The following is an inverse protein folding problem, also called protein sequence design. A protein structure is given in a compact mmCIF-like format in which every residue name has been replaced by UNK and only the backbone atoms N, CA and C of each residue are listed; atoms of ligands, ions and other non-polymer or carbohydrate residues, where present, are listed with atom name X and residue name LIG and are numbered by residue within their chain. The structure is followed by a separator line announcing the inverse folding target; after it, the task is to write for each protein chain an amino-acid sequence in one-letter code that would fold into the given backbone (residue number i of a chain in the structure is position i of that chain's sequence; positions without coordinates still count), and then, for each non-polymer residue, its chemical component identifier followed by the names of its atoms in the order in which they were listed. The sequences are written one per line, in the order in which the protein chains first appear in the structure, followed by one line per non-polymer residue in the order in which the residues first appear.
data_IF_488739000546
#
_entry.id   IF_488739000546
#
_cell.length_a   1.000
_cell.length_b   1.000
_cell.length_c   1.000
_cell.angle_alpha   90.00
_cell.angle_beta   90.00
_cell.angle_gamma   90.00
#
_symmetry.space_group_name_H-M   'P 1'
#
loop_
_entity.id
_entity.type
_entity.pdbx_description
1 polymer ?
#
# COMPACT_ATOMS: atom_id res chain seq x y z
N UNK A 1 74.63 4.66 53.86
CA UNK A 1 74.43 3.58 53.75
C UNK A 1 73.93 3.30 52.58
N UNK A 2 73.28 4.75 51.22
CA UNK A 2 72.55 4.53 50.28
C UNK A 2 73.23 4.60 49.34
N UNK A 3 74.44 4.83 49.37
CA UNK A 3 75.11 4.67 47.97
C UNK A 3 75.68 3.24 47.90
N UNK A 4 75.88 2.18 48.68
CA UNK A 4 75.95 0.38 48.29
C UNK A 4 74.71 -0.28 47.86
N UNK A 5 73.26 0.19 48.11
CA UNK A 5 71.99 0.01 47.18
C UNK A 5 72.47 0.37 45.97
N UNK A 6 72.79 1.44 45.45
CA UNK A 6 72.65 1.91 44.26
C UNK A 6 73.45 1.12 43.12
N UNK A 7 74.96 0.54 43.70
CA UNK A 7 75.86 -0.40 43.02
C UNK A 7 75.82 -2.02 43.23
N UNK A 8 74.66 -2.32 43.37
CA UNK A 8 74.74 -3.89 43.44
C UNK A 8 73.95 -4.65 42.37
N UNK A 9 74.62 -5.92 41.80
CA UNK A 9 74.13 -6.28 40.93
C UNK A 9 72.75 -6.21 40.62
N UNK A 10 71.84 -6.43 41.86
CA UNK A 10 70.54 -7.19 42.78
C UNK A 10 69.78 -5.21 41.63
N UNK A 11 70.22 -4.41 42.09
CA UNK A 11 69.54 -3.15 42.18
C UNK A 11 69.54 -3.18 40.13
N UNK A 12 70.37 -3.54 39.52
CA UNK A 12 70.22 -3.02 38.34
C UNK A 12 69.41 -4.06 37.67
N UNK A 13 68.99 -5.15 38.03
CA UNK A 13 68.23 -6.38 37.48
C UNK A 13 67.11 -5.82 37.79
N UNK A 14 66.31 -5.52 39.21
CA UNK A 14 65.30 -4.98 39.64
C UNK A 14 64.81 -3.22 38.77
N UNK A 15 65.75 -2.93 38.24
CA UNK A 15 65.46 -1.56 37.54
C UNK A 15 65.14 -2.07 36.35
N UNK A 16 66.21 -3.06 35.54
CA UNK A 16 65.39 -3.09 34.31
C UNK A 16 64.18 -3.71 34.07
N UNK A 17 63.69 -4.82 35.17
CA UNK A 17 62.61 -5.46 34.96
C UNK A 17 61.24 -4.28 35.24
N UNK A 18 61.91 -3.82 35.93
CA UNK A 18 60.58 -2.38 36.53
C UNK A 18 60.38 -1.27 34.78
N UNK A 19 61.72 -1.05 34.01
CA UNK A 19 61.45 -0.65 33.14
C UNK A 19 61.16 -1.41 31.92
N UNK A 20 61.17 -2.53 31.88
CA UNK A 20 60.57 -3.84 31.01
C UNK A 20 59.22 -3.79 30.99
N UNK A 21 58.97 -3.82 32.30
CA UNK A 21 57.27 -3.54 32.59
C UNK A 21 56.54 -1.85 32.27
N UNK A 22 57.48 -1.25 32.89
CA UNK A 22 56.89 0.25 31.73
C UNK A 22 56.99 0.13 30.69
N UNK A 23 57.92 0.09 29.61
CA UNK A 23 57.99 -0.31 28.18
C UNK A 23 56.74 -1.20 27.80
N UNK A 24 56.59 -2.39 28.54
CA UNK A 24 55.53 -3.17 28.00
C UNK A 24 53.95 -2.82 28.11
N UNK A 25 53.78 -1.86 29.06
CA UNK A 25 52.70 -0.87 29.27
C UNK A 25 52.76 0.30 28.71
N UNK A 26 53.57 0.78 28.39
CA UNK A 26 53.65 2.00 27.28
C UNK A 26 53.73 1.93 26.42
N UNK A 27 53.96 0.34 25.58
CA UNK A 27 53.94 -0.05 24.06
C UNK A 27 52.56 -1.13 23.95
N UNK A 28 51.80 -1.44 25.01
CA UNK A 28 50.42 -2.04 24.90
C UNK A 28 49.34 -1.00 25.41
N UNK A 29 49.94 0.11 26.04
CA UNK A 29 48.75 1.12 25.95
C UNK A 29 47.78 1.53 25.03
N UNK A 30 48.09 1.30 24.01
CA UNK A 30 47.57 2.16 22.61
C UNK A 30 46.65 1.24 22.43
N UNK A 31 47.30 -0.24 22.57
CA UNK A 31 46.21 -1.36 22.05
C UNK A 31 44.71 -1.41 23.18
N UNK A 32 45.47 -1.49 24.73
CA UNK A 32 44.37 -1.25 25.63
C UNK A 32 43.46 -0.12 25.41
N UNK A 33 44.22 1.28 25.44
CA UNK A 33 42.85 1.62 25.13
C UNK A 33 42.11 1.94 23.97
N UNK A 34 42.52 1.39 23.09
CA UNK A 34 41.78 1.01 21.55
C UNK A 34 40.69 -0.22 22.11
N UNK A 35 41.20 -0.95 23.01
CA UNK A 35 39.88 -1.78 23.33
C UNK A 35 38.92 -1.45 24.59
N UNK A 36 39.15 -0.06 24.84
CA UNK A 36 38.27 0.56 25.54
C UNK A 36 37.61 2.09 25.30
N UNK A 37 37.73 2.23 23.80
CA UNK A 37 37.73 3.41 23.17
C UNK A 37 37.07 3.28 21.81
N UNK A 38 35.27 2.98 22.02
CA UNK A 38 34.40 3.48 21.19
C UNK A 38 35.61 3.44 19.52
N UNK A 39 34.94 2.50 18.57
CA UNK A 39 35.31 2.85 17.19
C UNK A 39 34.49 4.13 17.15
N UNK A 40 35.35 4.83 17.28
CA UNK A 40 34.51 6.56 16.54
C UNK A 40 34.45 5.91 14.94
N UNK A 41 33.71 4.86 14.53
CA UNK A 41 33.30 4.98 13.29
C UNK A 41 32.07 5.72 12.97
N UNK A 42 31.96 6.45 11.79
CA UNK A 42 30.76 7.36 11.40
C UNK A 42 29.79 6.56 11.46
N UNK A 43 28.34 6.17 12.11
CA UNK A 43 27.87 5.44 12.47
C UNK A 43 26.66 6.01 11.26
N UNK A 44 26.49 4.93 10.00
CA UNK A 44 25.75 5.29 9.08
C UNK A 44 24.03 4.78 9.18
N UNK A 45 22.97 5.51 8.85
CA UNK A 45 21.78 5.18 8.80
C UNK A 45 21.18 5.48 7.87
N UNK A 46 20.03 4.64 7.32
CA UNK A 46 19.06 4.85 6.21
C UNK A 46 17.91 4.50 6.97
N UNK A 47 16.65 4.96 6.11
CA UNK A 47 15.26 4.67 6.65
C UNK A 47 15.03 4.37 4.79
N UNK A 48 13.90 2.82 5.13
CA UNK A 48 13.45 2.24 4.09
C UNK A 48 11.75 2.42 4.16
N UNK A 49 11.16 2.84 3.86
CA UNK A 49 9.65 2.78 3.82
C UNK A 49 9.08 2.10 2.97
N UNK A 50 7.84 1.52 3.34
CA UNK A 50 7.05 0.60 2.36
C UNK A 50 7.95 -0.32 2.18
N UNK A 51 8.30 -1.31 3.22
CA UNK A 51 9.16 -3.07 3.29
C UNK A 51 8.14 -3.67 3.51
N UNK A 52 7.86 -4.33 2.70
CA UNK A 52 6.74 -5.64 2.92
C UNK A 52 6.54 -6.31 3.91
N UNK A 53 5.70 -7.20 4.57
CA UNK A 53 6.15 -7.54 5.92
C UNK A 53 5.25 -8.98 5.58
N UNK A 54 5.85 -9.73 5.54
CA UNK A 54 5.20 -11.73 5.26
C UNK A 54 4.47 -11.68 6.33
N UNK A 55 3.39 -12.80 6.32
CA UNK A 55 2.67 -13.64 7.08
C UNK A 55 2.90 -14.81 7.01
N UNK A 56 3.49 -15.45 7.87
CA UNK A 56 3.41 -16.71 8.37
C UNK A 56 2.22 -17.46 8.76
N UNK A 57 1.43 -17.82 8.13
CA UNK A 57 0.19 -18.93 8.84
C UNK A 57 -0.11 -20.31 7.42
N UNK A 58 -1.13 -20.70 8.04
CA UNK A 58 -2.31 -21.61 7.03
C UNK A 58 -2.75 -20.85 6.12
N UNK A 59 -2.29 -20.20 5.29
CA UNK A 59 -3.39 -19.74 4.03
C UNK A 59 -4.23 -21.04 3.32
N UNK A 60 -4.78 -22.30 4.03
CA UNK A 60 -5.70 -22.98 3.22
C UNK A 60 -6.83 -22.81 4.15
N UNK A 61 -6.31 -22.48 5.25
CA UNK A 61 -7.35 -22.72 6.45
C UNK A 61 -7.56 -21.25 6.87
N UNK A 62 -7.29 -20.47 6.66
CA UNK A 62 -7.68 -19.13 7.13
C UNK A 62 -7.29 -17.78 6.60
N UNK A 63 -7.84 -16.91 6.13
CA UNK A 63 -7.86 -15.48 5.88
C UNK A 63 -7.69 -14.71 7.24
N UNK A 64 -5.97 -13.87 6.22
CA UNK A 64 -6.33 -12.55 7.60
C UNK A 64 -6.33 -11.21 6.50
N UNK A 65 -6.85 -10.23 7.43
CA UNK A 65 -6.99 -8.91 6.98
C UNK A 65 -6.89 -7.75 7.98
N UNK A 66 -7.33 -6.84 8.06
CA UNK A 66 -6.77 -5.44 9.13
C UNK A 66 -5.90 -5.00 9.38
N UNK A 67 -4.58 -5.38 8.01
CA UNK A 67 -3.47 -4.79 8.70
C UNK A 67 -3.03 -4.31 7.75
N UNK A 68 -1.87 -3.60 7.77
CA UNK A 68 -1.04 -2.84 6.88
C UNK A 68 0.07 -3.76 6.80
N UNK A 69 0.20 -4.01 5.04
CA UNK A 69 0.65 -4.92 4.40
C UNK A 69 2.67 -4.17 4.75
N UNK A 70 3.04 -3.42 4.87
CA UNK A 70 4.19 -2.56 4.82
C UNK A 70 4.52 -2.42 5.88
N UNK A 71 5.71 -1.73 6.47
CA UNK A 71 6.34 -1.24 7.71
C UNK A 71 7.87 -0.52 7.35
N UNK A 72 8.00 0.87 8.06
CA UNK A 72 9.08 1.48 8.13
C UNK A 72 10.19 0.87 8.72
N UNK A 73 11.36 0.98 8.47
CA UNK A 73 12.94 0.31 8.83
C UNK A 73 13.94 0.96 9.10
N UNK A 74 14.20 1.72 9.98
CA UNK A 74 15.87 2.45 10.39
C UNK A 74 16.50 2.02 10.82
N UNK A 75 17.96 1.45 9.14
CA UNK A 75 18.65 1.06 9.52
C UNK A 75 19.77 1.50 10.51
N UNK A 76 20.83 1.29 11.27
CA UNK A 76 22.15 1.75 11.77
C UNK A 76 22.90 1.16 11.99
N UNK A 77 24.45 1.13 11.07
CA UNK A 77 25.60 0.23 11.59
C UNK A 77 27.12 1.09 11.44
N UNK A 78 28.07 0.65 11.32
CA UNK A 78 29.14 1.62 11.13
C UNK A 78 30.26 0.64 9.61
N UNK A 79 28.70 -0.27 9.62
CA UNK A 79 29.68 -0.11 7.66
C UNK A 79 28.61 0.05 6.40
N UNK A 80 29.55 1.16 5.97
CA UNK A 80 28.14 2.07 4.92
C UNK A 80 27.95 0.85 4.00
N UNK A 81 29.03 0.18 3.65
CA UNK A 81 28.41 -0.54 2.32
C UNK A 81 27.29 -1.87 2.93
N UNK A 82 27.14 -1.97 3.64
CA UNK A 82 26.18 -2.98 4.66
C UNK A 82 25.07 -2.33 4.71
N UNK A 83 24.99 -0.82 5.35
CA UNK A 83 23.54 -0.15 5.09
C UNK A 83 23.18 0.20 3.87
N UNK A 84 24.39 0.27 2.81
CA UNK A 84 23.52 0.64 1.21
C UNK A 84 23.20 -0.48 0.34
N UNK A 85 23.74 -1.79 0.47
CA UNK A 85 23.06 -3.04 0.12
C UNK A 85 21.49 -3.29 0.89
N UNK A 86 21.38 -3.06 2.29
CA UNK A 86 20.58 -3.13 2.34
C UNK A 86 19.00 -1.93 2.24
N UNK A 87 19.65 -0.87 1.93
CA UNK A 87 18.56 0.36 1.42
C UNK A 87 18.38 -0.36 0.44
N UNK A 88 19.04 -0.84 -0.78
CA UNK A 88 18.33 -1.24 -1.84
C UNK A 88 17.46 -2.54 -2.04
N UNK A 89 16.15 -2.11 -2.45
CA UNK A 89 15.40 -3.40 -2.78
C UNK A 89 16.16 -4.74 -3.49
N UNK A 90 17.32 -4.49 -4.65
CA UNK A 90 17.33 -5.33 -5.55
C UNK A 90 18.30 -6.69 -4.31
N UNK A 91 19.33 -6.04 -3.58
CA UNK A 91 20.17 -6.71 -2.79
C UNK A 91 20.40 -6.50 -1.79
N UNK A 92 18.91 -6.54 -1.31
CA UNK A 92 18.21 -6.76 0.65
C UNK A 92 18.43 -7.64 0.48
N UNK A 93 19.27 -8.15 2.04
CA UNK A 93 18.89 -9.72 2.63
C UNK A 93 18.08 -10.14 3.67
N UNK A 94 17.77 -8.63 4.16
CA UNK A 94 16.25 -8.92 5.49
C UNK A 94 15.14 -8.93 4.60
N UNK A 95 14.37 -9.41 6.03
CA UNK A 95 12.71 -9.22 5.64
C UNK A 95 12.05 -9.15 6.43
N UNK A 96 10.90 -8.59 6.28
CA UNK A 96 10.00 -8.61 7.71
C UNK A 96 8.78 -9.52 8.11
N UNK A 97 8.64 -10.28 8.70
CA UNK A 97 7.71 -11.21 9.06
C UNK A 97 7.19 -11.36 10.32
N UNK A 98 5.52 -11.65 10.19
CA UNK A 98 4.89 -11.61 11.32
C UNK A 98 4.24 -13.23 11.25
N UNK A 99 4.39 -14.38 12.72
CA UNK A 99 4.31 -15.85 12.75
C UNK A 99 2.50 -15.64 13.68
N UNK A 100 2.00 -16.28 12.19
CA UNK A 100 0.75 -16.65 13.15
C UNK A 100 0.22 -17.93 13.15
N UNK A 101 1.01 -18.71 12.58
CA UNK A 101 0.99 -20.36 12.85
C UNK A 101 0.51 -20.66 14.57
N UNK A 102 0.93 -19.93 15.30
CA UNK A 102 0.36 -20.46 16.85
C UNK A 102 -0.99 -20.05 17.01
N UNK A 103 -1.75 -19.37 16.31
CA UNK A 103 -2.96 -18.51 16.78
C UNK A 103 -4.29 -19.19 16.31
N UNK A 104 -5.13 -19.01 16.76
CA UNK A 104 -6.62 -19.61 16.17
C UNK A 104 -7.13 -18.03 15.77
N UNK A 105 -8.64 -18.26 15.44
CA UNK A 105 -9.33 -16.79 15.07
C UNK A 105 -9.59 -16.09 15.79
N UNK A 106 -9.35 -15.07 15.66
CA UNK A 106 -9.49 -13.50 16.37
C UNK A 106 -8.83 -12.33 16.25
N UNK A 107 -8.79 -11.29 16.63
CA UNK A 107 -8.01 -10.24 16.53
C UNK A 107 -6.98 -10.44 17.67
N UNK A 108 -5.87 -10.05 16.91
CA UNK A 108 -4.63 -10.07 17.97
C UNK A 108 -3.60 -8.52 17.23
N UNK A 109 -2.90 -8.36 18.61
CA UNK A 109 -1.63 -7.30 18.27
C UNK A 109 -0.37 -8.09 18.21
N UNK A 110 0.54 -8.34 16.70
CA UNK A 110 1.09 -9.14 16.58
C UNK A 110 2.84 -8.08 16.39
N UNK A 111 3.96 -8.72 17.31
CA UNK A 111 4.92 -8.27 16.96
C UNK A 111 5.65 -8.68 15.48
N UNK A 112 6.33 -7.49 14.56
CA UNK A 112 7.04 -7.36 13.28
C UNK A 112 8.37 -7.84 13.75
N UNK A 113 8.54 -8.93 13.32
CA UNK A 113 10.01 -9.15 13.23
C UNK A 113 11.02 -8.98 11.87
N UNK A 114 12.09 -9.08 12.21
CA UNK A 114 13.34 -8.77 11.20
C UNK A 114 13.91 -9.94 11.19
N UNK A 115 14.26 -10.34 9.29
CA UNK A 115 14.62 -11.66 9.43
C UNK A 115 16.31 -11.40 8.61
N UNK A 116 17.28 -12.63 8.81
CA UNK A 116 18.50 -12.44 7.79
C UNK A 116 19.00 -10.65 7.71
N UNK A 117 18.97 -10.10 8.87
CA UNK A 117 19.90 -8.72 9.35
C UNK A 117 21.12 -8.95 9.34
N UNK A 118 21.92 -8.32 8.48
CA UNK A 118 23.34 -8.43 8.50
C UNK A 118 24.20 -8.24 9.58
N UNK A 119 25.13 -9.21 10.16
CA UNK A 119 26.11 -8.55 11.52
C UNK A 119 26.49 -7.31 11.38
N UNK A 120 26.56 -6.69 12.55
CA UNK A 120 27.02 -5.64 12.46
C UNK A 120 25.79 -4.20 12.06
N UNK A 121 24.65 -4.46 11.66
CA UNK A 121 23.61 -3.39 11.52
C UNK A 121 22.50 -4.11 12.58
N UNK A 122 22.06 -3.07 12.90
CA UNK A 122 20.73 -2.85 14.13
C UNK A 122 19.77 -2.01 13.26
N UNK A 123 18.44 -2.76 13.41
CA UNK A 123 17.33 -2.29 12.85
C UNK A 123 16.39 -1.64 13.86
N UNK A 124 15.12 -0.61 13.65
CA UNK A 124 14.62 -0.10 14.18
C UNK A 124 13.18 -0.52 13.55
N UNK A 125 11.92 -0.61 14.10
CA UNK A 125 10.54 -1.41 13.11
C UNK A 125 9.53 0.00 13.45
N UNK A 126 8.69 0.50 12.69
CA UNK A 126 7.83 1.28 12.81
C UNK A 126 6.63 0.82 11.76
N UNK A 127 5.55 0.35 12.44
CA UNK A 127 5.75 0.09 13.73
C UNK A 127 5.89 -1.08 14.30
N UNK A 128 5.70 -1.77 15.74
CA UNK A 128 6.72 -2.30 16.57
C UNK A 128 5.68 -3.83 16.31
N UNK A 129 4.36 -3.55 16.16
CA UNK A 129 3.27 -4.56 16.33
C UNK A 129 2.54 -4.15 14.89
N UNK A 130 1.79 -5.14 15.01
CA UNK A 130 1.06 -5.28 13.50
C UNK A 130 -0.34 -5.55 14.24
N UNK A 131 -1.96 -4.92 14.01
CA UNK A 131 -3.08 -5.34 14.15
C UNK A 131 -3.14 -6.11 13.03
N UNK A 132 -3.87 -7.03 13.24
CA UNK A 132 -4.73 -8.17 12.21
C UNK A 132 -5.55 -8.82 12.95
N UNK A 133 -6.64 -9.05 11.47
CA UNK A 133 -7.78 -10.42 12.17
C UNK A 133 -7.68 -12.08 10.96
N UNK A 134 -7.68 -12.25 11.99
CA UNK A 134 -7.61 -13.96 11.55
C UNK A 134 -9.00 -14.62 11.48
N UNK A 135 -8.90 -15.05 10.78
CA UNK A 135 -10.80 -15.62 10.40
C UNK A 135 -10.95 -16.63 9.71
N UNK A 136 -11.49 -18.10 9.77
CA UNK A 136 -11.60 -19.19 9.31
C UNK A 136 -12.00 -18.71 7.95
N UNK A 137 -11.39 -19.29 6.57
CA UNK A 137 -11.31 -19.04 5.20
C UNK A 137 -12.75 -19.71 4.52
N UNK A 138 -13.20 -19.03 4.25
CA UNK A 138 -14.70 -19.25 3.99
C UNK A 138 -14.81 -18.96 2.08
N UNK A 139 -14.92 -19.65 0.97
CA UNK A 139 -15.55 -19.24 -0.67
C UNK A 139 -17.17 -19.39 -0.47
N UNK A 140 -17.05 -18.38 -1.42
CA UNK A 140 -18.68 -18.58 -1.73
C UNK A 140 -18.78 -17.72 -3.07
N UNK A 141 -19.86 -17.80 -3.67
CA UNK A 141 -20.14 -17.62 -5.02
C UNK A 141 -21.37 -16.33 -4.74
N UNK A 142 -20.89 -15.19 -5.52
CA UNK A 142 -21.85 -14.06 -5.32
C UNK A 142 -22.19 -13.49 -6.59
N UNK A 143 -23.42 -12.99 -7.17
CA UNK A 143 -23.80 -12.18 -7.93
C UNK A 143 -23.35 -10.26 -8.32
N UNK A 144 -22.52 -10.16 -9.74
CA UNK A 144 -21.63 -8.89 -9.16
C UNK A 144 -23.27 -7.38 -9.91
N UNK A 145 -22.82 -6.97 -9.08
CA UNK A 145 -23.94 -5.70 -9.47
C UNK A 145 -22.99 -4.33 -10.00
N UNK A 146 -23.26 -4.20 -11.38
CA UNK A 146 -22.78 -2.85 -11.81
C UNK A 146 -22.91 -1.55 -11.14
N UNK A 147 -22.42 -0.91 -10.96
CA UNK A 147 -22.83 0.56 -10.43
C UNK A 147 -22.16 1.99 -10.78
N UNK A 148 -22.97 3.02 -11.43
CA UNK A 148 -22.24 4.08 -11.74
C UNK A 148 -22.89 5.30 -11.07
N UNK A 149 -22.35 6.57 -10.50
CA UNK A 149 -22.57 7.72 -9.59
C UNK A 149 -23.54 8.12 -10.79
N UNK A 150 -24.45 9.02 -9.90
CA UNK A 150 -25.17 10.03 -10.70
C UNK A 150 -24.53 10.84 -10.71
N UNK A 151 -23.63 10.96 -10.09
CA UNK A 151 -22.45 12.78 -10.41
C UNK A 151 -21.75 12.45 -11.52
N UNK A 152 -21.85 11.18 -12.20
CA UNK A 152 -20.70 10.68 -13.00
C UNK A 152 -21.82 11.14 -14.64
N UNK A 153 -22.99 11.39 -14.29
CA UNK A 153 -23.78 11.54 -15.61
C UNK A 153 -24.15 13.15 -15.66
N UNK A 154 -23.78 13.51 -16.96
CA UNK A 154 -24.56 14.83 -17.36
C UNK A 154 -25.64 15.48 -17.18
N UNK A 155 -25.96 16.59 -17.16
CA UNK A 155 -27.26 17.44 -17.08
C UNK A 155 -27.77 16.93 -18.81
N UNK A 156 -29.12 16.52 -19.03
CA UNK A 156 -29.92 16.00 -20.20
C UNK A 156 -29.15 14.38 -20.54
N UNK A 157 -28.54 13.60 -20.05
CA UNK A 157 -28.32 12.12 -20.50
C UNK A 157 -29.04 11.12 -19.47
N UNK A 158 -29.39 10.29 -19.69
CA UNK A 158 -29.71 9.00 -18.67
C UNK A 158 -29.34 7.61 -19.50
N UNK A 159 -28.94 7.19 -18.12
CA UNK A 159 -28.56 5.45 -18.36
C UNK A 159 -29.55 4.34 -18.61
N UNK A 160 -29.38 4.15 -19.91
CA UNK A 160 -30.04 2.93 -20.82
C UNK A 160 -29.99 1.26 -19.90
N UNK A 161 -28.24 1.25 -20.10
CA UNK A 161 -28.26 0.01 -19.56
C UNK A 161 -27.02 0.01 -18.95
N UNK A 162 -26.74 -0.94 -17.89
CA UNK A 162 -25.23 -0.85 -17.30
C UNK A 162 -25.39 -2.46 -17.48
N UNK A 163 -24.09 -3.58 -17.73
CA UNK A 163 -23.86 -4.84 -18.09
C UNK A 163 -22.29 -4.80 -17.45
N UNK A 164 -22.27 -6.54 -17.21
CA UNK A 164 -21.09 -7.17 -16.82
C UNK A 164 -20.78 -8.16 -17.60
N UNK A 165 -19.47 -8.12 -18.03
CA UNK A 165 -19.33 -9.75 -18.44
C UNK A 165 -19.27 -11.17 -17.98
N UNK A 166 -19.01 -10.96 -16.33
CA UNK A 166 -19.24 -11.68 -15.22
C UNK A 166 -20.07 -11.57 -14.19
N UNK A 167 -21.21 -12.07 -14.57
CA UNK A 167 -22.34 -11.87 -13.67
C UNK A 167 -22.22 -12.72 -12.34
N UNK A 168 -21.29 -13.55 -12.43
CA UNK A 168 -21.35 -14.18 -10.73
C UNK A 168 -19.01 -14.28 -10.84
N UNK A 169 -19.27 -14.15 -9.31
CA UNK A 169 -17.99 -14.59 -9.51
C UNK A 169 -17.67 -14.90 -8.01
N UNK A 170 -16.22 -15.64 -7.66
CA UNK A 170 -15.81 -16.53 -5.85
C UNK A 170 -15.22 -15.97 -5.35
N UNK A 171 -15.80 -15.67 -4.32
CA UNK A 171 -15.27 -14.19 -3.17
C UNK A 171 -14.44 -15.58 -1.70
N UNK A 172 -13.46 -15.01 -1.73
CA UNK A 172 -12.58 -15.72 -0.60
C UNK A 172 -12.38 -15.00 0.49
N UNK A 173 -12.81 -14.65 1.81
CA UNK A 173 -12.96 -14.02 2.53
C UNK A 173 -13.18 -14.89 3.86
N UNK A 174 -12.82 -13.82 5.53
CA UNK A 174 -12.87 -14.27 6.70
C UNK A 174 -14.60 -14.92 6.71
N UNK A 175 -14.72 -15.50 7.95
CA UNK A 175 -16.39 -16.36 7.76
C UNK A 175 -17.44 -14.79 8.09
N UNK A 176 -16.93 -13.89 9.10
CA UNK A 176 -17.49 -12.86 9.42
C UNK A 176 -17.51 -11.98 8.19
N UNK A 177 -16.51 -11.81 7.66
CA UNK A 177 -16.52 -10.83 6.23
C UNK A 177 -17.42 -11.13 5.29
N UNK A 178 -17.52 -12.31 5.02
CA UNK A 178 -18.77 -12.95 3.98
C UNK A 178 -19.68 -12.72 4.53
N UNK A 179 -20.20 -12.73 6.26
CA UNK A 179 -21.44 -12.61 6.32
C UNK A 179 -21.44 -11.44 5.94
N UNK A 180 -20.79 -10.29 5.54
CA UNK A 180 -20.92 -8.63 5.77
C UNK A 180 -21.34 -8.52 4.50
N UNK A 181 -20.66 -8.99 3.63
CA UNK A 181 -20.93 -8.89 2.34
C UNK A 181 -22.62 -8.71 1.86
N UNK A 182 -22.60 -7.65 1.24
CA UNK A 182 -23.98 -7.40 0.55
C UNK A 182 -23.89 -7.32 -0.41
N UNK A 183 -22.48 -6.99 -1.77
CA UNK A 183 -22.59 -7.09 -2.83
C UNK A 183 -21.29 -7.48 -3.54
N UNK A 184 -20.98 -7.32 -4.80
CA UNK A 184 -19.81 -7.18 -5.23
C UNK A 184 -19.84 -5.90 -6.52
N UNK A 185 -19.80 -4.59 -6.02
CA UNK A 185 -19.91 -3.76 -7.07
C UNK A 185 -18.97 -3.66 -8.31
N UNK A 186 -19.31 -3.38 -9.21
CA UNK A 186 -18.41 -3.59 -10.39
C UNK A 186 -18.76 -1.75 -10.72
N UNK A 187 -18.05 -0.75 -9.99
CA UNK A 187 -18.12 0.51 -9.94
C UNK A 187 -17.34 0.95 -11.48
N UNK A 188 -18.15 2.48 -12.29
CA UNK A 188 -17.45 2.91 -13.04
C UNK A 188 -16.25 4.12 -12.70
N UNK A 189 -14.99 3.83 -12.92
CA UNK A 189 -14.06 4.73 -12.52
C UNK A 189 -14.32 6.34 -12.26
N UNK A 190 -14.12 6.72 -11.30
CA UNK A 190 -14.85 8.06 -10.73
C UNK A 190 -14.19 9.63 -12.27
N UNK A 191 -13.03 9.21 -12.76
CA UNK A 191 -12.43 10.28 -13.49
C UNK A 191 -13.44 9.75 -14.75
N UNK A 192 -14.60 8.68 -14.89
CA UNK A 192 -15.22 8.66 -16.35
C UNK A 192 -16.92 9.61 -16.38
N UNK A 193 -16.68 10.50 -17.09
CA UNK A 193 -18.00 11.45 -16.98
C UNK A 193 -18.74 10.60 -18.39
N UNK A 194 -19.85 10.13 -17.95
CA UNK A 194 -20.88 9.47 -19.06
C UNK A 194 -21.61 10.37 -20.03
N UNK A 195 -20.75 11.08 -20.35
CA UNK A 195 -21.26 11.81 -22.06
C UNK A 195 -21.29 11.06 -23.13
N UNK A 196 -21.05 9.58 -23.51
CA UNK A 196 -21.19 8.96 -24.61
C UNK A 196 -21.11 7.56 -23.68
N UNK A 197 -21.25 6.40 -24.33
CA UNK A 197 -21.17 5.19 -24.12
C UNK A 197 -19.58 4.77 -23.49
N UNK A 198 -19.51 3.54 -22.37
CA UNK A 198 -18.90 3.48 -21.74
C UNK A 198 -18.56 2.12 -21.97
N UNK A 199 -16.95 1.46 -22.24
CA UNK A 199 -16.47 -0.18 -22.25
C UNK A 199 -15.42 0.31 -21.89
N UNK A 200 -15.30 -0.73 -20.59
CA UNK A 200 -13.84 -1.02 -20.05
C UNK A 200 -13.85 -1.81 -18.73
N UNK A 201 -12.47 -2.13 -18.55
CA UNK A 201 -12.30 -2.83 -17.34
C UNK A 201 -12.36 -2.37 -16.02
N UNK A 202 -13.25 -2.70 -15.16
CA UNK A 202 -12.66 -2.26 -13.98
C UNK A 202 -12.69 -3.66 -12.94
N UNK A 203 -12.20 -3.12 -11.39
CA UNK A 203 -11.65 -3.38 -10.87
C UNK A 203 -13.14 -4.25 -9.76
N UNK A 204 -13.11 -5.57 -9.13
CA UNK A 204 -14.53 -5.13 -8.48
C UNK A 204 -13.69 -5.37 -6.80
N UNK A 205 -14.94 -4.85 -6.29
CA UNK A 205 -15.33 -4.92 -4.75
C UNK A 205 -16.35 -5.45 -3.83
N UNK A 206 -15.77 -5.58 -3.14
CA UNK A 206 -17.18 -6.54 -1.83
C UNK A 206 -17.39 -5.39 -1.04
N UNK A 207 -18.38 -4.94 -1.05
CA UNK A 207 -19.06 -3.87 0.11
C UNK A 207 -20.41 -4.47 1.12
N UNK A 208 -20.30 -3.81 1.80
CA UNK A 208 -21.11 -4.03 2.85
C UNK A 208 -22.31 -3.26 2.53
N UNK A 209 -23.64 -3.16 3.56
CA UNK A 209 -24.63 -2.93 3.81
C UNK A 209 -24.80 -1.13 3.38
N UNK A 210 -23.23 -0.23 4.14
CA UNK A 210 -22.76 0.97 3.97
C UNK A 210 -22.81 1.36 2.76
N UNK A 211 -22.21 0.30 1.46
CA UNK A 211 -20.86 0.55 0.84
C UNK A 211 -19.27 0.72 1.11
N UNK A 212 -19.18 0.18 2.07
CA UNK A 212 -17.55 -0.21 2.79
C UNK A 212 -16.89 -1.30 2.22
N UNK A 213 -16.33 -0.74 1.70
CA UNK A 213 -14.98 -1.95 1.12
C UNK A 213 -14.63 -2.62 2.17
N UNK A 214 -15.20 -4.35 2.31
CA UNK A 214 -14.46 -5.57 3.02
C UNK A 214 -13.45 -6.22 2.19
N UNK A 215 -12.20 -6.45 2.84
CA UNK A 215 -11.51 -7.63 2.13
C UNK A 215 -12.10 -8.98 2.02
N UNK A 216 -11.55 -8.85 1.16
CA UNK A 216 -11.42 -10.16 0.26
C UNK A 216 -10.89 -10.43 -1.22
N UNK A 217 -10.82 -11.90 -1.37
CA UNK A 217 -10.33 -11.69 -2.85
C UNK A 217 -11.20 -12.77 -3.87
N UNK A 218 -11.36 -11.73 -4.72
CA UNK A 218 -12.47 -11.83 -5.79
C UNK A 218 -11.78 -12.31 -7.29
N UNK A 219 -12.38 -13.62 -7.73
CA UNK A 219 -12.05 -14.34 -8.68
C UNK A 219 -13.22 -14.53 -9.59
N UNK A 220 -13.07 -13.74 -11.08
CA UNK A 220 -11.40 -12.45 -11.36
C UNK A 220 -11.54 -11.46 -10.56
N UNK A 221 -10.56 -11.01 -10.55
CA UNK A 221 -10.54 -9.78 -9.95
C UNK A 221 -11.26 -8.74 -10.32
N UNK A 222 -11.57 -7.89 -11.97
CA UNK A 222 -11.79 -7.57 -12.52
C UNK A 222 -12.92 -8.18 -13.37
N UNK A 223 -13.72 -6.98 -14.15
CA UNK A 223 -14.78 -7.36 -15.18
C UNK A 223 -14.99 -6.64 -16.25
N UNK A 224 -15.57 -6.75 -17.29
CA UNK A 224 -15.88 -5.87 -18.31
C UNK A 224 -17.07 -4.79 -17.86
N UNK A 225 -17.10 -3.86 -17.69
CA UNK A 225 -18.20 -3.13 -17.46
C UNK A 225 -18.44 -2.14 -18.75
N UNK A 226 -20.14 -2.26 -19.29
CA UNK A 226 -20.45 -1.67 -20.50
C UNK A 226 -21.66 -0.59 -19.37
N UNK A 227 -21.32 0.21 -20.19
CA UNK A 227 -22.72 1.66 -19.96
C UNK A 227 -22.86 2.12 -20.89
N UNK A 228 -24.46 2.24 -21.01
CA UNK A 228 -24.88 2.41 -22.25
C UNK A 228 -25.87 3.86 -21.54
N UNK A 229 -25.79 4.94 -22.34
CA UNK A 229 -26.04 6.42 -21.88
C UNK A 229 -27.12 6.64 -23.70
N UNK A 230 -28.30 7.63 -22.97
CA UNK A 230 -28.83 8.47 -24.10
C UNK A 230 -29.12 9.63 -23.72
N UNK A 231 -29.02 10.44 -24.72
CA UNK A 231 -29.73 11.67 -24.74
C UNK A 231 -31.27 12.13 -24.56
N UNK A 232 -30.94 12.93 -23.62
CA UNK A 232 -32.66 13.15 -23.42
C UNK A 232 -32.86 14.78 -24.15
N UNK A 233 -33.72 13.74 -24.87
CA UNK A 233 -34.64 14.97 -26.41
C UNK A 233 -35.34 15.29 -26.26
N UNK A 234 -36.34 16.49 -27.05
CA UNK A 234 -37.95 16.68 -26.54
C UNK A 234 -37.61 17.58 -27.89
N UNK A 235 -38.99 16.90 -28.46
CA UNK A 235 -39.69 17.37 -30.00
C UNK A 235 -39.83 18.92 -29.56
N UNK A 236 -39.57 19.84 -30.14
CA UNK A 236 -40.61 20.93 -30.01
C UNK A 236 -40.91 21.46 -31.59
N UNK A 237 -42.84 21.39 -31.33
CA UNK A 237 -42.95 21.85 -32.38
C UNK A 237 -42.83 23.61 -33.10
N UNK A 238 -42.14 23.72 -34.38
CA UNK A 238 -41.80 25.07 -34.98
C UNK A 238 -42.97 26.03 -35.14
N UNK A 239 -43.29 27.01 -34.31
CA UNK A 239 -44.50 27.79 -35.12
C UNK A 239 -43.79 29.43 -35.54
N UNK A 240 -43.98 29.06 -37.06
CA UNK A 240 -43.89 30.59 -37.16
C UNK A 240 -44.89 31.64 -37.19
N UNK A 241 -44.17 32.69 -36.68
CA UNK A 241 -44.93 34.24 -36.85
C UNK A 241 -44.15 34.87 -37.52
N UNK A 242 -45.36 35.37 -37.84
CA UNK A 242 -44.89 36.80 -39.01
C UNK A 242 -45.23 38.15 -38.62
N UNK A 243 -44.66 39.13 -38.31
CA UNK A 243 -44.26 40.53 -37.65
C UNK A 243 -44.01 41.36 -39.37
N UNK A 244 -44.89 42.32 -39.05
CA UNK A 244 -44.84 43.25 -40.36
C UNK A 244 -45.79 43.80 -40.90
N UNK A 245 -46.00 44.74 -41.34
CA UNK A 245 -46.97 45.14 -43.09
C UNK A 245 -46.93 44.69 -43.88
N UNK A 246 -47.86 44.08 -44.44
CA UNK A 246 -47.44 43.86 -46.00
C UNK A 246 -47.05 45.12 -46.66
N UNK A 247 -46.51 44.65 -47.71
CA UNK A 247 -46.71 45.80 -49.07
C UNK A 247 -47.90 45.89 -49.37
N UNK A 248 -48.05 47.37 -49.88
CA UNK A 248 -49.70 47.30 -50.70
C UNK A 248 -49.81 46.65 -51.84
N UNK A 249 -48.75 45.96 -52.73
CA UNK A 249 -48.55 45.24 -54.00
C UNK A 249 -48.57 43.67 -53.74
N UNK A 250 -48.83 43.38 -52.52
CA UNK A 250 -48.98 42.01 -51.89
C UNK A 250 -49.84 41.94 -51.27
N UNK A 251 -51.28 40.41 -51.71
CA UNK A 251 -52.08 40.31 -51.46
C UNK A 251 -52.04 39.34 -49.84
N UNK A 252 -50.63 38.18 -50.08
CA UNK A 252 -50.97 37.26 -48.72
C UNK A 252 -49.30 36.69 -49.27
N UNK A 253 -48.61 36.55 -47.99
CA UNK A 253 -47.49 36.06 -47.89
C UNK A 253 -47.73 34.64 -47.16
N UNK A 254 -47.30 33.37 -48.00
CA UNK A 254 -47.42 32.10 -47.31
C UNK A 254 -45.91 31.26 -46.94
N UNK A 255 -46.15 31.34 -46.12
CA UNK A 255 -44.96 30.65 -45.38
C UNK A 255 -44.86 29.21 -45.06
N UNK A 256 -43.96 28.01 -45.66
CA UNK A 256 -44.01 26.89 -45.84
C UNK A 256 -43.03 26.19 -44.53
N UNK A 257 -42.97 25.74 -43.50
CA UNK A 257 -41.79 25.47 -42.81
C UNK A 257 -41.52 24.38 -43.14
N UNK A 258 -39.97 23.69 -43.53
CA UNK A 258 -39.66 22.70 -44.02
C UNK A 258 -39.46 21.43 -43.02
N UNK A 259 -39.17 21.48 -41.93
CA UNK A 259 -39.86 20.71 -40.40
C UNK A 259 -40.52 21.43 -39.82
N UNK A 260 -41.38 20.68 -39.05
CA UNK A 260 -42.39 20.88 -38.20
C UNK A 260 -41.95 20.60 -36.66
N UNK A 261 -41.03 20.16 -36.53
CA UNK A 261 -40.68 19.89 -35.18
C UNK A 261 -38.96 20.06 -35.18
N UNK A 262 -38.50 20.55 -34.14
CA UNK A 262 -36.59 20.68 -34.15
C UNK A 262 -36.72 19.16 -32.30
N UNK A 263 -35.85 18.57 -32.67
CA UNK A 263 -35.28 18.02 -31.65
C UNK A 263 -34.08 18.42 -31.05
#
# INVERSE_FOLDING_TARGET
MANKFFNSKTFYILASVFFAIVLFFNANATSIRNQGTNQSGEVYTATINNVPVELKYNSNKYFVSGYNSTATVHLSGYNRLSITNEENSDTRNFFLSVDLTKLKTGKFDVPIRIEQLPGGVTATIEPKTMNITLEDKVKKEFEVTPKADSTQLPEGFTIDSLSVSDEKVKVTAGEESIKKIQAIEAALPNDVNLNENYSGTVTLHAVDSTGKILPAQIEPSTTHLKVVVNKLTKDVPVKVTQKGTLDKTLSSIKTKVSDKTVT
#
